data_IF_676655730786
#
_entry.id   IF_676655730786
#
_cell.length_a   1.000
_cell.length_b   1.000
_cell.length_c   1.000
_cell.angle_alpha   90.00
_cell.angle_beta   90.00
_cell.angle_gamma   90.00
#
_symmetry.space_group_name_H-M   'P 1'
#
loop_
_entity.id
_entity.type
_entity.pdbx_description
1 polymer ?
#
# COMPACT_ATOMS: atom_id res chain seq x y z
N UNK A 1 -17.76 -31.24 -30.15
CA UNK A 1 -16.90 -30.34 -29.27
C UNK A 1 -17.32 -30.88 -27.73
N UNK A 2 -16.64 -30.66 -26.81
CA UNK A 2 -17.37 -30.70 -25.59
C UNK A 2 -16.92 -29.69 -25.14
N UNK A 3 -18.44 -29.07 -24.21
CA UNK A 3 -18.24 -27.88 -23.70
C UNK A 3 -17.79 -27.76 -22.67
N UNK A 4 -16.15 -27.12 -22.78
CA UNK A 4 -15.34 -26.79 -21.70
C UNK A 4 -16.38 -25.94 -20.08
N UNK A 5 -16.27 -26.34 -19.33
CA UNK A 5 -17.10 -25.25 -18.05
C UNK A 5 -16.51 -24.15 -17.77
N UNK A 6 -14.97 -24.68 -17.92
CA UNK A 6 -14.05 -23.83 -17.32
C UNK A 6 -13.75 -22.57 -18.26
N UNK A 7 -13.76 -22.78 -19.76
CA UNK A 7 -13.53 -21.69 -20.86
C UNK A 7 -15.21 -21.24 -21.20
N UNK A 8 -16.45 -21.54 -20.43
CA UNK A 8 -17.18 -21.40 -20.56
C UNK A 8 -17.78 -20.36 -19.53
N UNK A 9 -17.09 -20.45 -18.08
CA UNK A 9 -17.09 -19.89 -17.28
C UNK A 9 -16.60 -18.35 -17.07
N UNK A 10 -15.14 -18.76 -17.87
CA UNK A 10 -14.04 -17.37 -18.58
C UNK A 10 -15.27 -16.58 -19.59
N UNK A 11 -15.91 -17.25 -19.92
CA UNK A 11 -16.63 -16.13 -20.90
C UNK A 11 -17.75 -15.19 -20.80
N UNK A 12 -18.34 -15.99 -19.25
CA UNK A 12 -19.46 -15.40 -18.39
C UNK A 12 -18.66 -14.57 -17.58
N UNK A 13 -17.63 -14.56 -17.39
CA UNK A 13 -17.15 -13.43 -16.65
C UNK A 13 -16.41 -12.31 -17.00
N UNK A 14 -16.07 -12.36 -18.19
CA UNK A 14 -15.80 -11.30 -19.29
C UNK A 14 -17.30 -10.31 -19.58
N UNK A 15 -18.24 -11.48 -19.84
CA UNK A 15 -19.55 -10.88 -20.03
C UNK A 15 -19.92 -9.92 -18.39
N UNK A 16 -19.33 -10.22 -17.30
CA UNK A 16 -19.49 -9.66 -15.83
C UNK A 16 -21.24 -10.52 -15.25
N UNK A 17 -21.10 -11.33 -16.11
CA UNK A 17 -22.23 -12.47 -15.49
C UNK A 17 -21.54 -13.26 -14.62
N UNK A 18 -21.30 -12.98 -13.11
CA UNK A 18 -20.59 -13.87 -12.74
C UNK A 18 -21.40 -15.08 -11.58
N UNK A 19 -22.53 -14.63 -11.14
CA UNK A 19 -23.31 -15.70 -10.53
C UNK A 19 -23.87 -17.04 -11.66
N UNK A 20 -23.85 -16.70 -13.12
CA UNK A 20 -23.95 -17.76 -13.79
C UNK A 20 -22.45 -18.44 -14.27
N UNK A 21 -21.50 -17.47 -14.42
CA UNK A 21 -19.75 -18.28 -13.82
C UNK A 21 -19.95 -18.95 -12.98
N UNK A 22 -20.55 -19.31 -11.70
CA UNK A 22 -20.32 -20.12 -10.83
C UNK A 22 -21.18 -21.26 -10.90
N UNK A 23 -22.34 -20.93 -11.47
CA UNK A 23 -23.12 -22.37 -11.98
C UNK A 23 -22.46 -23.00 -12.69
N UNK A 24 -21.80 -22.65 -13.60
CA UNK A 24 -20.70 -23.43 -14.59
C UNK A 24 -20.02 -24.23 -14.01
N UNK A 25 -18.89 -23.14 -13.06
CA UNK A 25 -18.25 -24.35 -12.51
C UNK A 25 -18.34 -24.90 -11.55
N UNK A 26 -19.16 -24.88 -10.67
CA UNK A 26 -19.64 -26.31 -9.56
C UNK A 26 -19.49 -27.18 -9.77
N UNK A 27 -19.34 -28.12 -11.28
CA UNK A 27 -19.21 -29.78 -11.52
C UNK A 27 -17.69 -29.63 -11.74
N UNK A 28 -16.90 -28.57 -11.76
CA UNK A 28 -15.76 -29.39 -11.83
C UNK A 28 -15.29 -28.58 -10.38
N UNK A 29 -15.86 -27.83 -9.80
CA UNK A 29 -14.76 -27.32 -8.40
C UNK A 29 -15.18 -28.80 -7.05
N UNK A 30 -16.57 -29.50 -7.60
CA UNK A 30 -17.17 -29.93 -6.44
C UNK A 30 -16.42 -31.72 -7.18
N UNK A 31 -15.69 -31.84 -8.43
CA UNK A 31 -15.54 -33.33 -8.57
C UNK A 31 -14.19 -34.13 -7.80
N UNK A 32 -14.37 -35.06 -8.40
CA UNK A 32 -13.37 -36.02 -7.97
C UNK A 32 -11.99 -35.67 -7.30
N UNK A 33 -11.52 -35.00 -8.86
CA UNK A 33 -10.47 -34.65 -8.55
C UNK A 33 -10.47 -33.13 -8.74
N UNK A 34 -10.84 -32.03 -7.69
CA UNK A 34 -10.97 -30.73 -7.38
C UNK A 34 -10.46 -29.79 -8.60
N UNK A 35 -10.91 -29.25 -9.54
CA UNK A 35 -10.39 -28.66 -10.66
C UNK A 35 -9.69 -27.10 -9.63
N UNK A 36 -8.28 -26.78 -9.24
CA UNK A 36 -8.17 -25.57 -8.92
C UNK A 36 -8.26 -24.57 -9.63
N UNK A 37 -8.23 -24.48 -11.28
CA UNK A 37 -8.84 -23.09 -11.66
C UNK A 37 -10.19 -22.75 -11.74
N UNK A 38 -11.07 -24.06 -11.44
CA UNK A 38 -12.50 -23.79 -11.14
C UNK A 38 -12.58 -23.36 -10.05
N UNK A 39 -12.04 -23.53 -9.16
CA UNK A 39 -11.68 -22.90 -7.44
C UNK A 39 -12.07 -22.06 -7.32
N UNK A 40 -10.96 -20.86 -8.08
CA UNK A 40 -10.17 -19.68 -8.05
C UNK A 40 -11.15 -18.60 -8.86
N UNK A 41 -11.33 -19.41 -9.78
CA UNK A 41 -12.19 -18.61 -10.95
C UNK A 41 -13.94 -18.13 -9.66
N UNK A 42 -14.15 -19.68 -9.21
CA UNK A 42 -15.73 -19.39 -8.67
C UNK A 42 -14.96 -18.16 -6.89
N UNK A 43 -13.78 -18.68 -6.65
CA UNK A 43 -13.89 -17.34 -5.31
C UNK A 43 -13.57 -16.14 -5.63
N UNK A 44 -13.49 -15.96 -6.98
CA UNK A 44 -13.07 -14.39 -7.42
C UNK A 44 -14.51 -14.02 -8.15
N UNK A 45 -14.94 -14.88 -8.50
CA UNK A 45 -16.62 -14.64 -8.70
C UNK A 45 -17.62 -14.14 -7.09
N UNK A 46 -17.13 -14.96 -6.61
CA UNK A 46 -17.99 -14.70 -4.95
C UNK A 46 -17.35 -13.32 -4.53
N UNK A 47 -15.87 -12.84 -4.35
CA UNK A 47 -15.71 -11.80 -4.30
C UNK A 47 -16.37 -10.90 -4.81
N UNK A 48 -16.42 -10.78 -6.53
CA UNK A 48 -16.91 -10.02 -6.93
C UNK A 48 -18.92 -9.66 -7.03
N UNK A 49 -19.69 -10.91 -5.99
CA UNK A 49 -20.76 -10.48 -6.02
C UNK A 49 -20.76 -10.37 -4.24
N UNK A 50 -19.78 -9.53 -3.84
CA UNK A 50 -19.97 -9.38 -2.20
C UNK A 50 -20.40 -10.79 -1.18
N UNK A 51 -19.70 -11.79 -2.01
CA UNK A 51 -20.07 -12.82 -1.43
C UNK A 51 -18.64 -13.67 0.02
N UNK A 52 -18.02 -12.37 0.46
CA UNK A 52 -16.94 -12.92 1.59
C UNK A 52 -16.70 -14.24 2.35
N UNK A 53 -17.79 -14.65 2.76
CA UNK A 53 -17.65 -15.58 3.09
C UNK A 53 -18.09 -17.00 2.75
N UNK A 54 -18.29 -17.00 1.26
CA UNK A 54 -18.46 -17.88 0.62
C UNK A 54 -16.71 -18.01 0.24
N UNK A 55 -15.86 -16.96 -0.84
CA UNK A 55 -15.13 -17.03 -0.97
C UNK A 55 -14.11 -17.59 0.03
N UNK A 56 -13.94 -16.54 1.45
CA UNK A 56 -13.27 -17.06 2.27
C UNK A 56 -13.02 -18.34 2.80
N UNK A 57 -13.92 -19.48 2.37
CA UNK A 57 -14.24 -20.61 2.77
C UNK A 57 -13.36 -21.60 1.66
N UNK A 58 -13.58 -21.15 0.69
CA UNK A 58 -12.80 -21.61 -0.77
C UNK A 58 -11.30 -21.30 -0.73
N UNK A 59 -10.77 -19.89 -0.60
CA UNK A 59 -9.32 -19.87 0.12
C UNK A 59 -8.81 -20.44 1.26
N UNK A 60 -9.59 -20.33 2.51
CA UNK A 60 -8.95 -21.39 3.63
C UNK A 60 -8.74 -22.93 2.98
N UNK A 61 -10.12 -23.25 2.51
CA UNK A 61 -9.67 -24.86 2.03
C UNK A 61 -8.41 -25.05 1.07
N UNK A 62 -7.86 -24.29 0.31
CA UNK A 62 -6.90 -24.29 -0.74
C UNK A 62 -5.73 -23.83 -0.14
N UNK A 63 -5.44 -22.89 1.23
CA UNK A 63 -4.55 -22.64 2.35
C UNK A 63 -4.03 -23.93 2.78
N UNK A 64 -5.23 -24.83 3.34
CA UNK A 64 -4.98 -25.59 4.13
C UNK A 64 -4.36 -26.85 3.91
N UNK A 65 -5.13 -27.33 2.99
CA UNK A 65 -5.17 -28.64 2.32
C UNK A 65 -3.60 -28.54 1.53
N UNK A 66 -3.19 -27.98 1.03
CA UNK A 66 -1.80 -27.53 0.55
C UNK A 66 -0.93 -28.08 -0.51
N UNK A 67 -0.88 -29.51 -0.35
CA UNK A 67 -0.51 -30.44 -1.14
C UNK A 67 -0.93 -30.92 -2.38
N UNK A 68 -2.66 -30.53 -2.94
CA UNK A 68 -3.10 -30.71 -3.89
C UNK A 68 -3.36 -29.51 -4.75
N UNK A 69 -2.74 -28.14 -4.09
CA UNK A 69 -2.80 -26.80 -4.85
C UNK A 69 -1.33 -26.04 -5.03
N UNK A 70 -0.97 -25.70 -5.79
CA UNK A 70 0.03 -24.77 -6.79
C UNK A 70 0.51 -24.34 -5.48
N UNK A 71 1.67 -23.66 -5.86
CA UNK A 71 2.34 -22.55 -4.52
C UNK A 71 1.46 -21.14 -5.13
N UNK A 72 1.13 -20.71 -6.39
CA UNK A 72 0.51 -19.35 -6.98
C UNK A 72 -1.24 -19.52 -6.43
N UNK A 73 -1.65 -20.50 -6.55
CA UNK A 73 -3.41 -20.62 -5.99
C UNK A 73 -3.47 -20.64 -4.39
N UNK A 74 -2.12 -21.18 -3.82
CA UNK A 74 -2.18 -20.91 -2.10
C UNK A 74 -1.91 -19.68 -1.99
N UNK A 75 -0.77 -18.98 -2.81
CA UNK A 75 -0.45 -17.36 -2.07
C UNK A 75 -1.33 -16.20 -2.43
N UNK A 76 -2.26 -16.28 -3.09
CA UNK A 76 -3.55 -15.79 -3.86
C UNK A 76 -4.79 -16.21 -2.50
N UNK A 77 -4.77 -17.39 -2.46
CA UNK A 77 -6.26 -17.53 -0.32
C UNK A 77 -5.08 -17.04 0.21
N UNK A 78 -3.49 -16.96 0.30
CA UNK A 78 -2.99 -16.05 1.59
C UNK A 78 -3.22 -14.77 1.91
N UNK A 79 -3.20 -14.47 0.26
CA UNK A 79 -3.85 -12.56 0.39
C UNK A 79 -4.90 -12.79 0.38
N UNK A 80 -5.98 -13.15 -0.16
CA UNK A 80 -7.08 -12.70 0.29
C UNK A 80 -7.31 -12.84 1.50
N UNK A 81 -6.98 -13.79 2.82
CA UNK A 81 -6.91 -13.98 3.69
C UNK A 81 -6.42 -12.90 5.06
N UNK A 82 -5.42 -12.07 4.43
CA UNK A 82 -4.57 -10.88 4.80
C UNK A 82 -3.93 -11.46 5.41
N UNK A 83 -3.38 -12.16 4.65
CA UNK A 83 -1.73 -12.68 5.05
C UNK A 83 -0.82 -12.81 3.64
N UNK A 84 -0.20 -11.55 3.87
CA UNK A 84 0.38 -11.34 2.39
C UNK A 84 2.09 -11.66 2.40
N UNK A 85 2.53 -11.58 3.87
CA UNK A 85 3.80 -12.64 4.16
C UNK A 85 3.70 -13.86 4.01
N UNK A 86 3.14 -14.66 4.37
CA UNK A 86 2.44 -15.72 3.79
C UNK A 86 2.43 -16.09 2.26
N UNK A 87 1.84 -15.41 1.80
CA UNK A 87 1.45 -15.60 0.43
C UNK A 87 3.24 -15.53 -0.21
N UNK A 88 3.55 -13.78 -0.41
CA UNK A 88 5.30 -13.88 -0.36
C UNK A 88 6.15 -15.21 0.04
N UNK A 89 5.75 -15.82 0.69
CA UNK A 89 7.19 -16.97 1.17
C UNK A 89 6.51 -18.33 0.28
N UNK A 90 5.16 -18.04 -0.03
CA UNK A 90 4.64 -19.38 -1.09
C UNK A 90 5.34 -18.91 -2.54
N UNK A 91 5.70 -18.08 -2.69
CA UNK A 91 5.72 -17.63 -4.09
C UNK A 91 7.26 -17.24 -4.06
N UNK A 92 8.33 -17.44 -3.22
CA UNK A 92 9.51 -17.32 -3.24
C UNK A 92 10.12 -18.82 -3.87
N UNK A 93 9.74 -19.86 -4.08
CA UNK A 93 10.40 -21.10 -4.94
C UNK A 93 10.42 -20.14 -6.46
N UNK A 94 9.30 -19.77 -6.55
CA UNK A 94 8.78 -19.74 -8.12
C UNK A 94 9.67 -18.60 -8.60
N UNK A 95 10.01 -17.62 -7.85
CA UNK A 95 10.61 -16.66 -7.75
C UNK A 95 12.62 -16.46 -8.69
N UNK A 96 12.46 -17.28 -9.12
CA UNK A 96 13.90 -17.94 -9.76
C UNK A 96 13.41 -18.46 -11.15
N UNK A 97 12.32 -18.27 -12.01
CA UNK A 97 12.26 -17.94 -12.81
C UNK A 97 10.72 -18.36 -13.56
N UNK A 98 10.03 -18.74 -12.52
CA UNK A 98 8.75 -19.26 -12.97
C UNK A 98 7.27 -18.53 -12.40
N UNK A 99 8.25 -17.45 -11.66
CA UNK A 99 7.21 -16.05 -11.67
C UNK A 99 6.66 -15.73 -12.31
N UNK A 100 5.47 -15.81 -13.48
CA UNK A 100 5.22 -15.34 -14.66
C UNK A 100 3.29 -15.10 -15.05
N UNK A 101 2.50 -14.24 -15.37
CA UNK A 101 1.13 -14.53 -15.38
C UNK A 101 0.61 -13.99 -13.96
N UNK A 102 -0.73 -14.14 -13.92
CA UNK A 102 -1.15 -14.06 -12.62
C UNK A 102 -0.25 -13.99 -11.94
N UNK A 103 0.47 -15.06 -11.04
CA UNK A 103 1.72 -15.14 -10.25
C UNK A 103 2.55 -14.00 -9.78
N UNK A 104 2.64 -13.43 -10.88
CA UNK A 104 3.81 -12.48 -10.88
C UNK A 104 2.69 -11.01 -10.23
N UNK A 105 1.73 -10.58 -10.85
CA UNK A 105 0.66 -10.04 -10.04
C UNK A 105 0.43 -10.42 -8.70
N UNK A 106 0.09 -11.22 -8.24
CA UNK A 106 0.06 -11.64 -6.27
C UNK A 106 1.17 -11.34 -6.01
N UNK A 107 2.59 -11.48 -6.24
CA UNK A 107 3.87 -11.54 -5.87
C UNK A 107 3.66 -9.62 -5.88
N UNK A 108 3.46 -9.34 -7.39
CA UNK A 108 3.49 -7.85 -6.56
C UNK A 108 2.32 -7.13 -5.82
N UNK A 109 1.19 -7.31 -5.58
CA UNK A 109 0.56 -6.95 -4.66
C UNK A 109 0.70 -7.44 -3.13
N UNK A 110 1.12 -8.60 -2.95
CA UNK A 110 1.52 -8.94 -1.96
C UNK A 110 2.82 -8.51 -0.99
N UNK A 111 3.78 -8.12 -2.12
CA UNK A 111 5.23 -7.72 -1.66
C UNK A 111 4.33 -6.15 -1.88
N UNK A 112 3.78 -5.29 -2.39
CA UNK A 112 3.40 -3.79 -2.11
C UNK A 112 2.75 -4.14 -0.37
N UNK A 113 1.66 -4.56 -0.46
CA UNK A 113 0.78 -5.33 1.25
C UNK A 113 1.69 -5.44 1.85
N UNK A 114 3.02 -5.85 2.17
CA UNK A 114 4.42 -5.38 2.97
C UNK A 114 5.37 -4.49 3.03
N UNK A 115 4.67 -3.36 2.17
CA UNK A 115 5.22 -2.28 2.04
C UNK A 115 6.75 -2.60 1.49
N UNK A 116 6.86 -3.43 0.68
CA UNK A 116 8.42 -3.88 0.11
C UNK A 116 8.25 -3.25 -1.08
N UNK A 117 8.06 -2.27 -1.55
CA UNK A 117 8.23 -1.97 -2.37
C UNK A 117 8.68 -2.26 -3.57
N UNK A 118 10.31 -2.31 -3.31
CA UNK A 118 11.62 -2.41 -4.46
C UNK A 118 10.79 -3.82 -4.79
N UNK A 119 10.59 -4.94 -3.86
CA UNK A 119 10.42 -6.20 -4.56
C UNK A 119 9.18 -6.12 -5.71
N UNK A 120 8.31 -5.11 -4.83
CA UNK A 120 6.48 -4.89 -6.40
C UNK A 120 7.29 -4.76 -7.40
N UNK A 121 7.72 -3.25 -7.77
CA UNK A 121 8.80 -3.07 -8.65
C UNK A 121 9.17 -4.24 -9.43
N UNK A 122 10.30 -4.98 -8.67
CA UNK A 122 10.90 -6.09 -9.34
C UNK A 122 9.91 -6.72 -10.13
N UNK A 123 8.57 -7.81 -9.49
CA UNK A 123 7.70 -8.24 -10.34
C UNK A 123 7.06 -7.78 -10.84
N UNK A 124 6.65 -6.54 -10.60
CA UNK A 124 6.01 -6.20 -11.93
C UNK A 124 7.61 -5.57 -13.40
N UNK A 125 8.51 -5.23 -13.16
CA UNK A 125 9.03 -5.34 -14.31
C UNK A 125 9.14 -6.37 -14.68
N UNK A 126 9.23 -7.74 -14.08
CA UNK A 126 9.47 -9.32 -14.66
C UNK A 126 8.44 -9.48 -15.60
N UNK A 127 7.47 -9.20 -14.97
CA UNK A 127 5.75 -9.06 -15.75
C UNK A 127 6.05 -8.59 -16.99
N UNK A 128 6.09 -7.15 -16.61
CA UNK A 128 6.44 -6.30 -18.32
C UNK A 128 7.33 -7.06 -18.99
N UNK A 129 8.52 -7.11 -18.98
CA UNK A 129 9.60 -7.60 -19.37
C UNK A 129 9.24 -8.83 -20.20
N UNK A 130 8.34 -9.79 -20.08
CA UNK A 130 8.08 -11.03 -20.09
C UNK A 130 6.71 -10.82 -21.31
N UNK A 131 6.50 -9.74 -21.63
CA UNK A 131 5.25 -9.32 -22.65
C UNK A 131 4.05 -8.71 -22.13
N UNK A 132 3.78 -9.02 -20.85
CA UNK A 132 2.89 -9.79 -20.31
C UNK A 132 1.83 -8.30 -19.94
N UNK A 133 0.67 -8.06 -20.62
CA UNK A 133 -0.21 -6.95 -19.88
C UNK A 133 -1.35 -6.76 -18.74
N UNK A 134 -1.15 -6.17 -17.83
CA UNK A 134 -1.99 -5.80 -16.82
C UNK A 134 -3.64 -5.59 -17.34
N UNK A 135 -4.46 -6.33 -17.77
CA UNK A 135 -5.67 -6.10 -18.67
C UNK A 135 -6.61 -6.08 -16.87
N UNK A 136 -7.40 -4.83 -16.71
CA UNK A 136 -8.11 -4.63 -15.68
C UNK A 136 -9.58 -5.28 -15.89
N UNK A 137 -10.07 -6.25 -17.28
CA UNK A 137 -10.38 -7.34 -17.47
C UNK A 137 -10.46 -8.80 -17.03
N UNK A 138 -9.28 -8.89 -16.81
CA UNK A 138 -8.70 -10.07 -16.38
C UNK A 138 -9.73 -10.99 -14.84
N UNK A 139 -9.73 -11.73 -14.72
CA UNK A 139 -10.81 -12.17 -13.26
C UNK A 139 -9.72 -12.23 -12.57
N UNK A 140 -8.33 -11.60 -12.05
CA UNK A 140 -7.24 -11.56 -11.18
C UNK A 140 -7.29 -9.92 -10.91
N UNK A 141 -8.29 -9.04 -11.51
CA UNK A 141 -8.43 -8.08 -11.25
C UNK A 141 -9.26 -7.95 -9.98
N UNK A 142 -10.26 -8.94 -9.71
CA UNK A 142 -11.28 -9.09 -8.85
C UNK A 142 -10.17 -8.99 -7.14
N UNK A 143 -8.76 -9.61 -7.49
CA UNK A 143 -8.16 -9.67 -6.00
C UNK A 143 -7.40 -9.25 -5.87
N UNK A 144 -6.72 -8.20 -7.20
CA UNK A 144 -6.56 -6.72 -6.73
C UNK A 144 -7.21 -5.69 -6.35
N UNK A 145 -8.05 -5.61 -6.41
CA UNK A 145 -9.42 -4.93 -6.14
C UNK A 145 -9.88 -5.10 -5.00
N UNK A 146 -9.67 -6.61 -3.85
CA UNK A 146 -10.57 -7.04 -2.20
C UNK A 146 -9.32 -6.56 -2.43
N UNK A 147 -7.64 -7.14 -2.41
CA UNK A 147 -6.61 -6.61 -1.71
C UNK A 147 -6.10 -5.20 -1.36
N UNK A 148 -6.72 -4.03 -2.02
CA UNK A 148 -6.40 -2.97 -2.04
C UNK A 148 -7.26 -1.98 -1.76
N UNK A 149 -7.38 -1.21 -0.53
CA UNK A 149 -8.13 0.19 -1.08
C UNK A 149 -7.85 0.85 -1.77
N UNK A 150 -8.88 1.76 -2.99
CA UNK A 150 -8.81 2.58 -3.47
C UNK A 150 -7.32 3.52 -3.82
N UNK A 151 -6.94 3.82 -2.77
CA UNK A 151 -5.57 4.47 -3.03
C UNK A 151 -4.31 4.16 -2.94
N UNK A 152 -4.41 2.63 -2.70
CA UNK A 152 -3.69 1.89 -2.70
C UNK A 152 -3.63 1.25 -4.24
N UNK A 153 -4.42 0.69 -4.57
CA UNK A 153 -4.52 0.55 -6.11
C UNK A 153 -3.94 1.13 -7.06
N UNK A 154 -4.35 2.88 -7.22
CA UNK A 154 -3.87 3.83 -7.67
C UNK A 154 -2.32 3.95 -7.74
N UNK A 155 -1.75 3.62 -6.11
CA UNK A 155 -0.31 3.94 -6.23
C UNK A 155 0.19 2.38 -6.78
N UNK A 156 -0.50 1.53 -7.02
CA UNK A 156 0.45 -0.09 -7.68
C UNK A 156 -0.02 0.48 -8.86
N UNK A 157 -0.61 1.19 -9.90
CA UNK A 157 -0.57 1.87 -11.55
C UNK A 157 -0.06 2.22 -11.33
N UNK A 158 1.02 3.08 -10.61
CA UNK A 158 1.94 4.08 -11.03
C UNK A 158 2.94 3.80 -10.96
N UNK A 159 3.38 2.51 -9.49
CA UNK A 159 4.13 1.36 -9.56
C UNK A 159 4.42 0.67 -10.78
N UNK A 160 3.40 0.36 -11.59
CA UNK A 160 3.44 -0.37 -12.76
C UNK A 160 3.75 0.54 -14.21
N UNK A 161 3.35 1.67 -13.99
CA UNK A 161 3.81 2.49 -15.38
C UNK A 161 5.40 2.48 -15.08
N UNK A 162 6.11 2.75 -13.84
CA UNK A 162 7.23 2.58 -13.47
C UNK A 162 7.85 1.44 -13.71
N UNK A 163 7.33 0.73 -13.38
CA UNK A 163 7.91 -0.92 -13.87
C UNK A 163 8.43 -0.95 -15.40
N UNK A 164 6.74 -1.09 -16.18
CA UNK A 164 6.97 -0.84 -17.78
C UNK A 164 7.89 0.19 -18.25
N UNK A 165 8.66 1.23 -17.88
CA UNK A 165 9.61 2.70 -18.46
C UNK A 165 10.90 1.45 -18.39
N UNK A 166 11.34 0.96 -16.76
CA UNK A 166 11.97 0.48 -16.70
C UNK A 166 12.58 -1.10 -17.22
N UNK A 167 11.59 -1.66 -17.94
CA UNK A 167 11.49 -3.08 -18.26
C UNK A 167 12.47 -2.87 -19.64
N UNK A 168 13.60 -3.16 -19.56
CA UNK A 168 14.91 -3.37 -20.71
C UNK A 168 15.43 -2.33 -20.59
N UNK A 169 16.05 -1.37 -19.39
CA UNK A 169 16.80 -0.60 -19.37
C UNK A 169 17.27 -0.50 -18.21
N UNK A 170 18.60 -0.88 -17.96
CA UNK A 170 19.16 -0.56 -16.74
C UNK A 170 19.08 1.19 -15.63
N UNK A 171 17.87 1.13 -14.87
CA UNK A 171 18.16 2.72 -14.33
C UNK A 171 17.19 3.91 -14.80
N UNK A 172 16.09 3.64 -14.66
CA UNK A 172 15.23 4.71 -14.58
C UNK A 172 14.82 5.06 -13.10
N UNK A 173 15.04 5.98 -12.35
CA UNK A 173 14.11 6.54 -11.35
C UNK A 173 12.45 6.07 -11.47
N UNK A 174 11.97 5.93 -10.40
CA UNK A 174 10.47 5.72 -10.40
C UNK A 174 9.90 7.47 -10.47
N UNK A 175 9.73 7.25 -11.83
CA UNK A 175 8.82 8.68 -12.06
C UNK A 175 7.36 9.30 -11.63
N UNK A 176 6.55 8.56 -12.06
CA UNK A 176 5.26 8.09 -12.19
C UNK A 176 4.69 8.25 -10.83
N UNK A 177 5.00 7.38 -9.89
CA UNK A 177 4.67 7.29 -8.24
C UNK A 177 5.41 8.65 -8.01
N UNK A 178 6.82 8.86 -8.06
CA UNK A 178 7.01 10.18 -7.46
C UNK A 178 6.03 11.75 -7.62
N UNK A 179 5.69 11.76 -9.16
CA UNK A 179 4.64 13.00 -9.56
C UNK A 179 2.84 12.52 -8.95
N UNK A 180 2.93 11.49 -8.59
CA UNK A 180 1.56 10.81 -7.97
C UNK A 180 1.47 11.23 -7.00
N UNK A 181 2.76 11.24 -5.94
CA UNK A 181 2.58 11.39 -4.15
C UNK A 181 2.90 13.30 -4.36
N UNK A 182 3.39 13.74 -5.51
CA UNK A 182 3.76 15.03 -4.88
C UNK A 182 2.59 16.11 -5.49
N UNK A 183 1.44 15.66 -6.54
CA UNK A 183 0.63 16.20 -7.13
C UNK A 183 -0.50 16.88 -6.33
N UNK A 184 -0.86 15.79 -5.02
CA UNK A 184 -1.93 16.08 -3.99
C UNK A 184 -1.04 17.28 -3.14
N UNK A 185 -0.15 17.13 -2.98
CA UNK A 185 1.09 17.53 -1.49
C UNK A 185 1.05 19.44 -2.68
N UNK A 186 1.40 19.45 -4.17
CA UNK A 186 1.29 20.57 -4.69
C UNK A 186 0.15 21.34 -5.02
N UNK A 187 -1.09 20.61 -4.68
CA UNK A 187 -2.21 21.09 -5.18
C UNK A 187 -2.75 21.96 -3.86
N UNK A 188 -2.37 21.23 -3.04
CA UNK A 188 -2.50 21.88 -1.48
C UNK A 188 -2.35 23.60 -1.54
N UNK A 189 -0.89 23.45 -1.55
CA UNK A 189 0.17 24.88 -1.55
C UNK A 189 -0.51 25.82 -2.64
N UNK A 190 -0.89 24.91 -3.64
CA UNK A 190 -1.39 26.39 -4.73
C UNK A 190 -2.93 26.70 -4.72
N UNK A 191 -3.75 26.00 -4.08
CA UNK A 191 -5.14 26.22 -3.32
C UNK A 191 -5.22 28.01 -3.06
N UNK A 192 -5.82 28.64 -3.94
CA UNK A 192 -5.84 30.13 -3.54
C UNK A 192 -6.71 30.69 -2.76
N UNK A 193 -7.53 29.69 -2.03
CA UNK A 193 -8.97 30.27 -1.19
C UNK A 193 -8.68 29.02 -0.31
N UNK A 194 -9.40 29.47 1.10
CA UNK A 194 -8.85 28.71 2.49
C UNK A 194 -10.38 27.44 2.56
N UNK A 195 -11.35 27.63 1.57
CA UNK A 195 -12.06 26.57 1.48
C UNK A 195 -11.51 25.37 0.45
N UNK A 196 -10.92 25.76 -0.42
CA UNK A 196 -10.15 24.87 -1.53
C UNK A 196 -8.66 24.19 -0.51
N UNK A 197 -8.31 24.70 -0.02
CA UNK A 197 -7.00 24.07 1.08
C UNK A 197 -7.56 23.36 1.84
N UNK A 198 -8.98 23.52 2.69
CA UNK A 198 -9.29 22.43 3.01
C UNK A 198 -9.79 21.12 2.54
N UNK A 199 -10.22 21.54 1.40
CA UNK A 199 -10.59 20.65 0.78
C UNK A 199 -9.56 19.48 0.44
N UNK A 200 -8.52 19.82 -0.11
CA UNK A 200 -7.10 19.84 -0.19
C UNK A 200 -6.73 18.78 0.82
N UNK A 201 -6.50 19.64 2.01
CA UNK A 201 -5.85 18.75 2.92
C UNK A 201 -6.94 17.43 3.46
N UNK A 202 -8.46 17.52 3.34
CA UNK A 202 -9.09 16.54 3.84
C UNK A 202 -8.46 15.56 2.96
N UNK A 203 -8.50 15.85 1.79
CA UNK A 203 -8.43 14.55 0.68
C UNK A 203 -6.85 13.83 1.16
N UNK A 204 -5.47 14.46 0.81
CA UNK A 204 -4.31 14.09 1.94
C UNK A 204 -5.05 13.28 2.73
N UNK A 205 -5.98 13.67 4.01
CA UNK A 205 -5.69 12.45 4.71
C UNK A 205 -6.63 11.65 4.75
N UNK A 206 -7.55 11.55 3.91
CA UNK A 206 -7.89 10.53 3.59
C UNK A 206 -6.81 9.39 2.87
N UNK A 207 -5.66 9.94 2.39
CA UNK A 207 -5.04 8.80 1.78
C UNK A 207 -3.77 8.42 3.06
N UNK A 208 -3.27 9.54 4.12
CA UNK A 208 -2.33 9.09 5.22
C UNK A 208 -3.20 8.33 6.65
N UNK A 209 -4.53 8.47 6.73
CA UNK A 209 -5.67 8.31 7.65
C UNK A 209 -7.45 7.85 7.08
N UNK A 210 -6.81 6.62 6.53
CA UNK A 210 -8.70 6.10 5.54
C UNK A 210 -9.75 6.08 6.29
N UNK A 211 -10.32 6.43 6.40
CA UNK A 211 -11.76 6.27 7.51
C UNK A 211 -11.47 7.47 9.03
N UNK A 212 -10.85 8.33 8.58
CA UNK A 212 -10.55 9.16 9.74
C UNK A 212 -11.45 10.37 9.03
N UNK A 213 -12.14 11.28 10.12
CA UNK A 213 -12.80 12.26 9.55
C UNK A 213 -11.41 13.30 9.62
N UNK A 214 -11.24 14.11 8.47
CA UNK A 214 -10.34 15.85 8.45
C UNK A 214 -10.91 16.75 9.45
N UNK A 215 -10.17 17.04 10.73
CA UNK A 215 -10.76 17.95 11.56
C UNK A 215 -9.44 18.78 12.37
N UNK A 216 -9.36 20.16 11.49
CA UNK A 216 -8.22 20.89 12.14
C UNK A 216 -8.30 21.26 13.56
N UNK A 217 -9.78 21.62 13.94
CA UNK A 217 -10.10 22.09 14.86
C UNK A 217 -9.36 21.39 16.46
N UNK A 218 -8.63 22.05 17.20
CA UNK A 218 -7.43 21.80 18.31
C UNK A 218 -6.43 20.61 17.68
N UNK A 219 -5.74 20.91 16.94
CA UNK A 219 -4.77 19.82 16.12
C UNK A 219 -3.33 20.25 16.81
N UNK A 220 -3.44 21.70 17.01
CA UNK A 220 -2.58 21.96 17.86
C UNK A 220 -1.98 21.36 19.31
N UNK A 221 -3.10 21.54 19.74
CA UNK A 221 -3.20 20.28 21.18
C UNK A 221 -3.14 19.14 21.53
N UNK A 222 -3.95 18.32 20.26
CA UNK A 222 -3.43 16.99 19.64
C UNK A 222 -1.28 16.90 19.45
N UNK A 223 -1.06 17.63 18.61
CA UNK A 223 0.08 17.50 18.19
C UNK A 223 1.43 18.14 19.62
N UNK A 224 0.99 19.22 20.09
CA UNK A 224 1.51 18.98 21.61
C UNK A 224 1.25 18.16 22.48
N UNK A 225 0.31 17.14 22.26
CA UNK A 225 -0.02 16.06 23.51
C UNK A 225 0.92 14.63 22.81
N UNK A 226 1.16 14.57 21.57
CA UNK A 226 2.45 13.46 20.79
C UNK A 226 3.47 14.11 21.25
N UNK A 227 4.01 15.43 21.16
CA UNK A 227 5.44 15.68 21.63
C UNK A 227 5.42 15.77 22.90
N UNK A 228 4.75 16.00 23.62
CA UNK A 228 5.02 16.16 25.29
C UNK A 228 5.08 14.38 25.85
N UNK A 229 4.07 13.51 25.03
CA UNK A 229 4.80 12.12 25.06
C UNK A 229 6.15 11.61 24.66
N UNK A 230 6.43 11.89 23.41
CA UNK A 230 8.16 12.27 23.51
C UNK A 230 9.09 13.19 23.84
N UNK A 231 8.55 14.03 25.10
CA UNK A 231 9.27 15.15 25.94
C UNK A 231 9.63 13.67 27.13
N UNK A 232 8.78 12.91 27.13
CA UNK A 232 8.58 12.19 28.29
C UNK A 232 9.13 10.46 28.30
N UNK A 233 9.94 10.31 27.00
CA UNK A 233 10.36 9.44 26.82
C UNK A 233 11.64 9.46 26.77
N UNK A 234 12.32 7.95 27.48
CA UNK A 234 14.04 7.77 27.56
C UNK A 234 14.85 8.11 26.61
N UNK A 235 14.35 7.80 25.35
CA UNK A 235 15.02 7.75 24.18
C UNK A 235 15.39 8.89 23.40
N UNK A 236 13.78 9.69 23.43
CA UNK A 236 13.51 10.95 22.51
C UNK A 236 13.22 11.69 23.00
N UNK A 237 13.67 12.20 24.60
CA UNK A 237 13.26 13.15 24.89
C UNK A 237 13.61 15.01 24.71
N UNK A 238 14.91 14.65 23.93
CA UNK A 238 15.49 16.03 23.26
C UNK A 238 14.47 16.34 22.29
N UNK A 239 13.96 15.24 21.37
CA UNK A 239 13.17 15.43 20.33
C UNK A 239 11.92 16.25 20.66
N UNK A 240 11.12 15.69 21.46
CA UNK A 240 10.22 16.46 22.43
C UNK A 240 9.90 17.28 22.55
N UNK A 241 11.20 17.88 23.29
CA UNK A 241 11.48 19.18 24.03
C UNK A 241 11.83 20.25 23.14
N UNK A 242 12.89 19.94 22.19
CA UNK A 242 13.12 20.85 21.51
C UNK A 242 11.75 21.19 20.18
N UNK A 243 10.99 20.34 20.13
CA UNK A 243 9.97 20.32 19.02
C UNK A 243 8.76 21.08 19.36
N UNK A 244 8.69 20.78 20.98
CA UNK A 244 7.65 21.86 21.73
C UNK A 244 7.80 22.88 21.78
N UNK A 245 9.17 23.73 21.77
CA UNK A 245 9.83 25.14 21.62
C UNK A 245 9.28 25.64 20.11
N UNK A 246 9.76 24.65 19.25
CA UNK A 246 8.93 24.96 18.06
C UNK A 246 7.48 25.39 17.66
N UNK A 247 6.99 24.34 18.16
CA UNK A 247 5.54 24.20 18.02
C UNK A 247 4.75 25.57 19.02
N UNK A 248 5.50 25.70 19.92
CA UNK A 248 5.08 27.31 20.85
C UNK A 248 5.37 28.47 19.98
N UNK A 249 6.62 28.46 19.46
CA UNK A 249 7.12 29.74 18.47
C UNK A 249 6.60 29.94 17.12
N UNK A 250 5.59 28.93 16.70
CA UNK A 250 4.67 28.89 15.57
C UNK A 250 5.89 28.70 14.05
N UNK A 251 7.09 28.10 14.70
CA UNK A 251 7.97 27.74 13.43
C UNK A 251 7.55 26.40 13.28
N UNK A 252 6.34 26.34 12.19
CA UNK A 252 5.80 24.86 11.33
C UNK A 252 7.12 24.26 10.83
N UNK A 253 7.75 25.25 9.99
CA UNK A 253 8.70 24.64 8.99
C UNK A 253 10.25 23.78 9.41
N UNK A 254 10.66 24.28 10.85
CA UNK A 254 11.47 23.66 11.57
C UNK A 254 10.90 22.48 12.30
N UNK A 255 9.90 22.68 13.06
CA UNK A 255 9.18 21.25 13.32
C UNK A 255 8.58 20.29 12.37
N UNK A 256 8.38 20.80 11.34
CA UNK A 256 8.21 19.50 10.33
C UNK A 256 9.89 18.69 9.80
N UNK A 257 10.72 19.91 9.94
CA UNK A 257 12.03 19.38 9.79
C UNK A 257 12.04 18.05 10.61
N UNK A 258 11.97 18.47 12.26
CA UNK A 258 12.66 17.75 13.03
C UNK A 258 11.72 16.56 12.85
N UNK A 259 10.49 17.09 12.82
CA UNK A 259 9.63 15.33 12.51
C UNK A 259 10.27 14.73 11.54
N UNK A 260 10.51 14.63 10.29
CA UNK A 260 11.10 14.35 9.34
C UNK A 260 12.34 13.28 9.65
N UNK A 261 12.84 14.40 10.36
CA UNK A 261 14.65 13.42 10.82
C UNK A 261 14.45 12.60 11.59
N UNK A 262 13.57 12.59 12.64
CA UNK A 262 12.90 11.36 13.71
C UNK A 262 12.50 10.39 12.41
N UNK A 263 11.27 10.71 12.34
CA UNK A 263 11.04 9.41 11.25
C UNK A 263 11.97 8.87 10.05
N UNK A 264 13.04 9.43 9.94
CA UNK A 264 13.97 8.53 8.75
C UNK A 264 14.87 8.68 9.67
N UNK A 265 15.35 8.82 11.06
CA UNK A 265 15.91 7.65 12.06
C UNK A 265 15.34 6.39 12.20
N UNK A 266 13.74 6.66 13.00
CA UNK A 266 12.98 5.27 13.22
C UNK A 266 12.98 4.06 11.70
N UNK A 267 13.06 5.02 10.43
CA UNK A 267 12.56 4.20 9.37
C UNK A 267 14.16 3.82 9.09
N UNK A 268 15.16 3.92 9.39
CA UNK A 268 16.52 2.69 9.50
C UNK A 268 15.99 1.36 10.24
N UNK A 269 15.49 1.62 11.01
CA UNK A 269 14.95 0.75 12.32
C UNK A 269 14.28 -0.50 11.24
N UNK A 270 13.26 0.14 10.69
CA UNK A 270 12.72 -0.74 9.91
C UNK A 270 13.16 -1.04 8.00
N UNK A 271 14.08 -0.84 7.82
CA UNK A 271 14.71 -0.73 6.50
C UNK A 271 14.77 -2.54 6.49
N UNK A 272 14.90 -3.08 7.14
CA UNK A 272 15.18 -4.33 6.89
C UNK A 272 13.87 -4.87 6.58
N UNK A 273 12.69 -4.88 7.13
CA UNK A 273 11.45 -5.21 7.22
C UNK A 273 10.94 -4.90 5.99
N UNK A 274 11.00 -3.79 5.11
CA UNK A 274 10.72 -2.87 3.96
C UNK A 274 11.83 -3.03 2.65
N UNK A 275 12.92 -4.17 2.48
CA UNK A 275 13.78 -4.52 2.10
C UNK A 275 14.45 -3.33 1.22
N UNK A 276 15.02 -2.44 2.11
CA UNK A 276 15.44 -1.35 1.90
C UNK A 276 17.11 -1.45 2.32
N UNK A 277 17.67 -0.38 1.85
CA UNK A 277 19.25 -0.50 2.43
C UNK A 277 19.20 0.72 3.32
N UNK A 278 19.44 0.23 4.75
CA UNK A 278 19.32 1.35 5.98
C UNK A 278 20.48 2.79 5.58
N UNK A 279 21.70 2.43 4.99
CA UNK A 279 22.53 3.60 4.77
C UNK A 279 22.01 4.39 3.50
N UNK A 280 21.08 4.10 2.60
CA UNK A 280 20.35 4.99 1.31
C UNK A 280 19.21 5.67 2.24
N UNK A 281 18.83 5.90 3.62
CA UNK A 281 18.14 6.64 4.39
C UNK A 281 18.46 7.80 5.04
N UNK A 282 18.64 9.09 4.30
CA UNK A 282 18.94 10.48 4.77
C UNK A 282 17.94 11.32 4.18
N UNK A 283 17.88 12.04 4.34
CA UNK A 283 17.14 13.91 4.02
C UNK A 283 17.75 13.67 2.54
N UNK A 284 18.92 13.67 2.54
CA UNK A 284 19.41 14.67 1.43
C UNK A 284 19.31 13.20 -0.11
N UNK A 285 18.95 12.27 0.60
CA UNK A 285 18.16 11.12 -0.38
C UNK A 285 17.07 10.82 -0.97
N UNK A 286 15.89 11.90 -0.25
CA UNK A 286 14.62 11.95 -0.12
C UNK A 286 13.94 11.52 -1.61
N UNK A 287 14.40 12.14 -2.57
CA UNK A 287 13.64 12.41 -4.17
C UNK A 287 14.07 10.92 -4.39
N UNK A 288 14.75 10.00 -3.85
CA UNK A 288 15.36 8.51 -4.30
C UNK A 288 14.47 8.18 -3.25
N UNK A 289 14.51 8.24 -1.91
CA UNK A 289 13.79 7.39 -0.57
C UNK A 289 12.22 7.38 -0.99
N UNK A 290 11.67 8.26 -1.20
CA UNK A 290 9.99 8.24 -1.29
C UNK A 290 9.25 7.45 -1.90
N UNK A 291 9.66 7.08 -3.40
CA UNK A 291 9.46 6.54 -4.31
C UNK A 291 9.46 5.05 -3.78
N UNK A 292 10.32 4.64 -2.53
CA UNK A 292 10.64 3.19 -2.30
C UNK A 292 9.88 2.95 -0.72
N UNK A 293 9.40 3.62 -0.67
CA UNK A 293 8.06 3.70 0.54
C UNK A 293 7.06 3.20 0.42
N UNK A 294 6.07 2.71 1.80
CA UNK A 294 4.64 2.72 1.52
C UNK A 294 3.90 3.96 1.24
N UNK A 295 2.98 3.94 0.75
CA UNK A 295 2.46 4.99 0.40
C UNK A 295 2.06 5.74 1.52
N UNK A 296 1.56 5.77 2.83
CA UNK A 296 1.44 6.46 3.94
C UNK A 296 2.10 7.08 4.06
N UNK A 297 3.62 6.53 4.41
CA UNK A 297 5.28 7.37 4.93
C UNK A 297 5.75 8.07 3.89
N UNK A 298 5.24 7.26 2.40
CA UNK A 298 5.90 7.91 1.20
C UNK A 298 4.79 9.48 1.41
N UNK A 299 3.82 9.31 1.64
CA UNK A 299 2.92 11.41 1.62
C UNK A 299 3.29 11.53 2.59
N UNK A 300 3.12 11.26 3.91
CA UNK A 300 3.28 11.72 5.12
C UNK A 300 4.79 12.80 5.11
N UNK A 301 6.12 12.14 4.30
CA UNK A 301 7.49 12.23 4.27
C UNK A 301 7.12 13.59 3.37
N UNK A 302 6.48 13.08 2.32
CA UNK A 302 6.92 14.54 0.90
C UNK A 302 6.02 15.92 1.39
N UNK A 303 4.90 15.88 2.21
CA UNK A 303 4.12 16.85 2.62
C UNK A 303 5.20 17.11 3.43
N UNK A 304 5.82 16.83 4.55
CA UNK A 304 6.71 17.33 5.60
C UNK A 304 8.09 17.98 5.00
N UNK A 305 8.26 17.38 3.82
CA UNK A 305 9.40 17.84 3.32
C UNK A 305 8.74 18.88 2.79
N UNK A 306 8.11 19.03 2.08
CA UNK A 306 7.58 20.38 0.74
C UNK A 306 6.90 21.36 2.45
N UNK A 307 6.85 20.89 3.63
CA UNK A 307 6.72 22.49 4.71
C UNK A 307 8.19 22.30 5.14
N UNK A 308 9.00 21.83 5.34
CA UNK A 308 10.31 21.96 5.74
C UNK A 308 10.84 22.82 4.98
N UNK A 309 10.71 22.62 3.32
CA UNK A 309 11.41 23.09 2.29
C UNK A 309 11.76 24.67 2.69
N UNK A 310 12.84 25.67 2.93
CA UNK A 310 13.36 26.49 3.09
C UNK A 310 13.89 27.64 1.70
N UNK A 311 14.29 26.61 0.85
CA UNK A 311 14.99 27.17 -0.36
C UNK A 311 14.08 27.62 -1.49
N UNK A 312 13.03 27.33 -1.22
CA UNK A 312 12.06 27.71 -2.59
C UNK A 312 11.11 28.58 -2.04
N UNK A 313 11.54 29.88 -2.31
CA UNK A 313 10.92 31.22 -1.85
C UNK A 313 9.37 31.36 -2.10
N UNK A 314 8.58 30.66 -2.93
CA UNK A 314 7.90 30.51 -3.58
C UNK A 314 6.50 29.54 -3.16
N UNK A 315 7.55 28.48 -2.66
CA UNK A 315 6.66 27.27 -1.35
C UNK A 315 6.72 27.78 0.02
N UNK A 316 7.74 28.55 0.55
CA UNK A 316 7.36 29.25 1.56
C UNK A 316 5.79 30.29 1.82
N UNK A 317 6.21 30.78 1.22
CA UNK A 317 5.00 31.97 0.55
C UNK A 317 3.63 31.32 0.40
N UNK A 318 3.64 29.96 0.03
CA UNK A 318 2.55 29.58 -0.26
C UNK A 318 2.30 28.50 1.21
N UNK A 319 2.99 27.94 1.78
CA UNK A 319 3.14 27.42 2.92
C UNK A 319 2.40 28.36 3.74
N UNK A 320 2.61 29.32 4.14
CA UNK A 320 2.30 30.58 4.72
C UNK A 320 1.04 31.13 5.09
N UNK A 321 0.44 30.55 3.46
CA UNK A 321 -0.86 30.68 3.42
C UNK A 321 -2.02 29.78 3.86
N UNK A 322 -1.29 29.07 4.51
CA UNK A 322 -2.16 27.73 5.42
C UNK A 322 -2.45 28.32 6.14
N UNK A 323 -3.40 28.23 6.57
CA UNK A 323 -4.21 28.16 8.18
C UNK A 323 -3.53 27.65 9.02
N UNK A 324 -3.21 28.13 10.44
CA UNK A 324 -2.08 27.34 11.07
C UNK A 324 -2.76 25.79 11.96
N UNK A 325 -4.09 25.53 12.10
CA UNK A 325 -4.77 25.03 12.73
C UNK A 325 -4.99 23.43 11.47
N UNK A 326 -5.05 24.13 10.29
CA UNK A 326 -4.78 22.84 8.72
C UNK A 326 -3.53 22.37 9.01
N UNK A 327 -2.32 23.37 9.15
CA UNK A 327 -0.61 23.09 8.93
C UNK A 327 -1.18 21.84 10.15
N UNK A 328 -1.32 22.34 11.70
CA UNK A 328 -1.27 21.45 12.93
C UNK A 328 -1.36 19.81 12.30
N UNK A 329 -2.73 19.69 12.11
CA UNK A 329 -3.09 18.56 11.58
C UNK A 329 -2.69 17.27 10.99
N UNK A 330 -2.44 18.88 9.72
CA UNK A 330 -1.49 17.61 8.58
C UNK A 330 -0.36 17.22 9.06
N UNK A 331 0.49 17.73 9.86
CA UNK A 331 1.61 17.48 10.35
C UNK A 331 1.36 16.51 11.64
N UNK A 332 0.26 16.83 12.13
CA UNK A 332 -0.02 15.84 13.43
C UNK A 332 -0.49 14.34 12.94
N UNK A 333 -1.23 14.23 11.60
CA UNK A 333 -1.82 13.14 10.96
C UNK A 333 -0.34 12.73 10.47
N UNK A 334 0.62 13.22 9.42
CA UNK A 334 1.41 13.07 9.13
C UNK A 334 2.25 11.97 9.73
N UNK A 335 2.52 12.61 11.32
CA UNK A 335 3.23 11.86 12.22
C UNK A 335 2.86 10.43 12.87
N UNK A 336 1.35 10.39 12.94
CA UNK A 336 0.84 8.54 12.82
C UNK A 336 1.01 8.10 12.04
N UNK A 337 0.35 8.79 10.51
CA UNK A 337 0.36 7.64 9.94
C UNK A 337 1.52 6.77 9.47
N UNK A 338 2.91 7.95 9.66
CA UNK A 338 3.93 6.86 9.53
C UNK A 338 4.30 5.73 10.98
N UNK A 339 3.79 6.19 11.95
CA UNK A 339 3.55 4.70 13.31
C UNK A 339 2.99 3.47 12.83
N UNK A 340 1.81 4.26 12.86
CA UNK A 340 0.35 3.19 11.76
C UNK A 340 1.05 2.05 10.82
N UNK A 341 1.46 2.56 9.81
CA UNK A 341 2.30 1.98 9.32
C UNK A 341 2.81 0.85 9.50
N UNK A 342 4.32 1.84 9.56
CA UNK A 342 5.06 0.50 10.10
C UNK A 342 4.97 -0.13 11.50
N UNK A 343 4.01 -0.14 12.21
CA UNK A 343 3.42 -1.03 13.23
C UNK A 343 2.42 -2.01 12.36
N UNK A 344 1.83 -1.84 11.86
CA UNK A 344 1.19 -2.37 10.53
C UNK A 344 1.56 -3.86 10.19
N UNK A 345 3.23 -3.16 9.20
CA UNK A 345 4.00 -4.15 8.79
C UNK A 345 4.81 -4.99 9.61
N UNK A 346 5.28 -4.49 10.63
CA UNK A 346 6.19 -5.25 12.00
C UNK A 346 5.05 -6.26 12.32
N UNK A 347 3.78 -6.39 12.80
CA UNK A 347 3.09 -6.93 12.23
C UNK A 347 2.64 -8.31 11.39
N UNK A 348 3.08 -7.97 10.44
CA UNK A 348 2.88 -8.95 9.10
C UNK A 348 4.09 -9.54 9.56
N UNK A 349 5.27 -9.44 9.85
CA UNK A 349 6.26 -10.41 10.50
C UNK A 349 6.32 -11.38 10.91
N UNK A 350 5.20 -11.17 11.80
CA UNK A 350 5.35 -12.17 13.02
C UNK A 350 4.02 -13.45 12.34
N UNK A 351 4.72 -14.24 13.28
CA UNK A 351 3.60 -15.82 12.63
C UNK A 351 2.22 -15.60 12.81
N UNK A 352 1.85 -15.79 11.55
CA UNK A 352 0.22 -15.62 11.70
C UNK A 352 -0.18 -16.65 12.57
N UNK A 353 -1.80 -15.98 12.98
CA UNK A 353 -2.34 -16.97 14.00
C UNK A 353 -2.49 -18.26 13.84
N UNK A 354 -2.87 -19.51 14.48
CA UNK A 354 -3.44 -20.39 13.42
C UNK A 354 -4.56 -20.43 13.05
N UNK A 355 -5.04 -20.97 11.79
CA UNK A 355 -6.33 -20.74 10.92
C UNK A 355 -7.15 -21.87 11.95
N UNK A 356 -8.05 -21.06 12.58
CA UNK A 356 -9.30 -21.67 13.42
C UNK A 356 -9.72 -22.65 12.88
N UNK A 357 -9.67 -23.94 13.22
CA UNK A 357 -10.79 -24.99 12.97
C UNK A 357 -12.14 -24.60 13.04
N UNK A 358 -12.80 -24.72 11.79
CA UNK A 358 -14.34 -24.10 11.96
C UNK A 358 -14.86 -25.13 13.53
N UNK A 359 -15.49 -24.47 14.18
CA UNK A 359 -16.23 -25.26 15.46
C UNK A 359 -17.47 -25.64 14.37
N UNK A 360 -17.24 -27.14 14.54
CA UNK A 360 -18.43 -27.67 14.03
C UNK A 360 -20.05 -27.17 14.02
#
# INVERSE_FOLDING_TARGET
MKNDPVAAARKAIAEKEYARAIELLLPAAAGEKMNEEALLLQARCDLALHHHAAAGKIYSFMLQQGAPFSPAARAEAALILGQPQTSLALLAPLATGDLTGEAALIASVSAYCCGRISDCMRYLARFAAAGEEWDEEDPVELVIEHALERSEYHDLEQIYLDAQESAGKPGPQPRNRWFAINIPVYELYTASRPDKRLKRAAALVRVLAPGEPFSPEGATERLRGILQDFAGSEEDARFGLESLKHLEAGNWAELARMIMALQLEHLRQFAGSLGLEGERIATGALQQLIPLLPLRPAMGLMLLYAIADSEDRMLQQMVQNIEEEVLAALIQVAFQAFYLEMERIRLLDLPPPPLEPDLP
#
